data_IF_641532941136
#
_entry.id   IF_641532941136
#
_cell.length_a   1.000
_cell.length_b   1.000
_cell.length_c   1.000
_cell.angle_alpha   90.00
_cell.angle_beta   90.00
_cell.angle_gamma   90.00
#
_symmetry.space_group_name_H-M   'P 1'
#
loop_
_entity.id
_entity.type
_entity.pdbx_description
1 polymer ?
#
# COMPACT_ATOMS: atom_id res chain seq x y z
N UNK A 1 1.96 6.12 5.34
CA UNK A 1 2.39 7.33 5.01
C UNK A 1 4.39 6.98 4.81
N UNK A 2 4.73 5.78 5.76
CA UNK A 2 5.88 5.27 5.35
C UNK A 2 6.65 4.68 4.00
N UNK A 3 5.96 4.32 3.24
CA UNK A 3 6.29 3.77 1.84
C UNK A 3 6.83 5.42 1.44
N UNK A 4 5.64 6.54 0.88
CA UNK A 4 6.16 7.56 0.40
C UNK A 4 7.24 8.06 0.85
N UNK A 5 7.58 8.49 2.36
CA UNK A 5 8.92 8.62 2.81
C UNK A 5 9.93 8.06 2.14
N UNK A 6 10.25 6.21 2.18
CA UNK A 6 11.04 5.82 1.99
C UNK A 6 11.32 6.26 0.38
N UNK A 7 10.44 6.41 -0.49
CA UNK A 7 10.52 6.77 -1.45
C UNK A 7 11.01 8.15 -2.03
N UNK A 8 10.63 9.51 -0.98
CA UNK A 8 11.23 10.64 -1.46
C UNK A 8 12.85 10.53 -0.69
N UNK A 9 12.88 9.78 0.37
CA UNK A 9 14.17 10.09 0.91
C UNK A 9 15.77 8.88 0.16
N UNK A 10 14.96 8.16 -0.85
CA UNK A 10 15.51 7.30 -1.68
C UNK A 10 15.86 7.89 -3.04
N UNK A 11 15.55 9.00 -3.21
CA UNK A 11 15.93 10.06 -4.31
C UNK A 11 17.29 10.69 -4.88
N UNK A 12 18.14 10.32 -5.41
CA UNK A 12 19.47 10.90 -5.29
C UNK A 12 19.67 11.74 -6.70
N UNK A 13 19.42 11.89 -7.77
CA UNK A 13 19.26 12.87 -8.68
C UNK A 13 18.44 14.12 -9.15
N UNK A 14 17.25 13.85 -7.90
CA UNK A 14 16.27 15.13 -7.66
C UNK A 14 16.37 15.38 -6.21
N UNK A 15 16.38 16.53 -6.27
CA UNK A 15 15.81 17.02 -4.37
C UNK A 15 14.87 17.39 -4.47
N UNK A 16 13.86 16.85 -3.48
CA UNK A 16 12.24 16.99 -3.27
C UNK A 16 12.67 18.05 -2.04
N UNK A 17 11.39 18.75 -2.61
CA UNK A 17 10.73 19.80 -1.85
C UNK A 17 9.23 19.73 -1.03
N UNK A 18 9.26 19.08 -0.03
CA UNK A 18 7.61 18.70 0.32
C UNK A 18 6.53 19.78 0.87
N UNK A 19 5.52 20.02 0.45
CA UNK A 19 4.62 20.75 0.78
C UNK A 19 3.52 19.93 1.70
N UNK A 20 3.45 20.32 3.01
CA UNK A 20 2.37 19.21 3.88
C UNK A 20 1.32 20.09 4.61
N UNK A 21 0.33 20.01 5.25
CA UNK A 21 -0.09 20.76 5.69
C UNK A 21 -0.27 20.27 7.29
N UNK A 22 0.19 19.19 7.59
CA UNK A 22 0.80 18.86 8.90
C UNK A 22 2.13 17.77 9.15
N UNK A 23 2.82 18.33 9.97
CA UNK A 23 4.00 17.39 9.81
C UNK A 23 4.18 16.66 11.44
N UNK A 24 3.93 15.37 11.62
CA UNK A 24 3.88 14.39 12.73
C UNK A 24 4.96 13.58 12.69
N UNK A 25 5.57 12.79 14.14
CA UNK A 25 6.43 12.00 14.25
C UNK A 25 8.30 12.43 13.55
N UNK A 26 8.16 13.49 13.85
CA UNK A 26 9.25 14.60 13.11
C UNK A 26 10.59 13.39 13.87
N UNK A 27 10.90 13.01 14.33
CA UNK A 27 11.65 11.77 14.74
C UNK A 27 11.88 10.79 13.77
N UNK A 28 10.70 10.18 13.99
CA UNK A 28 10.95 9.08 12.97
C UNK A 28 10.47 8.91 11.89
N UNK A 29 10.21 10.27 11.20
CA UNK A 29 10.49 10.55 9.80
C UNK A 29 11.37 12.17 9.89
N UNK A 30 12.65 12.22 9.96
CA UNK A 30 13.24 13.32 9.60
C UNK A 30 13.71 13.25 8.09
N UNK A 31 13.12 14.65 7.64
CA UNK A 31 13.11 15.71 6.27
C UNK A 31 13.31 16.59 6.61
N UNK A 32 14.47 17.48 6.04
CA UNK A 32 14.81 18.97 6.23
C UNK A 32 13.89 19.84 5.45
N UNK A 33 13.58 19.44 4.09
CA UNK A 33 12.81 20.28 3.10
C UNK A 33 11.19 20.25 2.80
N UNK A 34 11.05 20.55 4.26
CA UNK A 34 9.02 20.29 4.22
C UNK A 34 8.95 22.25 4.57
N UNK A 35 7.88 22.33 4.01
CA UNK A 35 7.68 23.93 4.38
C UNK A 35 5.53 22.93 4.54
N UNK A 36 5.19 23.87 5.96
CA UNK A 36 3.94 23.56 6.26
C UNK A 36 3.60 24.85 6.19
N UNK A 37 2.08 24.26 5.41
CA UNK A 37 0.86 24.95 4.86
C UNK A 37 -0.29 24.61 5.35
N UNK A 38 -0.69 25.53 6.21
CA UNK A 38 -1.35 25.30 7.50
C UNK A 38 -3.07 25.81 6.69
N UNK A 39 -4.26 24.66 7.39
CA UNK A 39 -5.33 24.96 6.68
C UNK A 39 -5.93 26.19 6.87
N UNK A 40 -6.13 27.09 5.94
CA UNK A 40 -7.07 28.24 5.84
C UNK A 40 -8.81 27.93 7.24
N UNK A 41 -8.83 29.13 8.21
CA UNK A 41 -9.69 29.39 9.03
C UNK A 41 -11.22 29.08 8.31
N UNK A 42 -11.32 29.39 7.15
CA UNK A 42 -12.27 29.02 5.91
C UNK A 42 -12.45 27.27 5.79
N UNK A 43 -11.43 26.77 6.41
CA UNK A 43 -11.72 25.26 5.41
C UNK A 43 -12.68 24.42 5.73
N UNK A 44 -13.09 24.51 7.19
CA UNK A 44 -14.33 23.75 7.96
C UNK A 44 -15.53 24.21 6.77
N UNK A 45 -16.00 25.53 6.95
CA UNK A 45 -16.84 26.12 6.57
C UNK A 45 -17.52 25.87 4.94
N UNK A 46 -16.03 25.65 3.99
CA UNK A 46 -16.19 25.72 2.75
C UNK A 46 -16.00 24.11 2.43
N UNK A 47 -15.51 23.24 3.40
CA UNK A 47 -16.08 21.86 2.89
C UNK A 47 -17.15 21.56 3.33
N UNK A 48 -17.71 22.06 4.18
CA UNK A 48 -18.96 21.66 4.60
C UNK A 48 -19.90 22.49 3.50
N UNK A 49 -19.79 23.19 3.06
CA UNK A 49 -20.52 23.74 2.10
C UNK A 49 -20.49 22.86 0.65
N UNK A 50 -19.53 22.72 -0.33
CA UNK A 50 -18.83 21.88 -1.14
C UNK A 50 -19.84 20.82 -0.67
N UNK A 51 -19.63 19.77 0.56
CA UNK A 51 -19.49 18.53 0.80
C UNK A 51 -21.44 18.53 0.58
N UNK A 52 -21.92 18.85 1.47
CA UNK A 52 -23.04 19.39 2.22
C UNK A 52 -24.09 19.88 1.34
N UNK A 53 -24.11 20.87 0.59
CA UNK A 53 -25.12 21.55 0.14
C UNK A 53 -24.82 21.60 -1.64
N UNK A 54 -23.68 21.12 -2.37
CA UNK A 54 -23.14 20.71 -3.42
C UNK A 54 -23.26 19.58 -3.93
N UNK A 55 -22.54 18.57 -2.67
CA UNK A 55 -22.17 17.06 -2.80
C UNK A 55 -21.36 17.40 -4.64
N UNK A 56 -19.86 17.65 -3.66
CA UNK A 56 -19.00 18.34 -4.95
C UNK A 56 -17.61 18.02 -3.70
N UNK A 57 -16.82 17.39 -4.94
CA UNK A 57 -15.34 17.61 -4.15
C UNK A 57 -14.91 19.08 -3.93
N UNK A 58 -14.29 19.42 -2.71
CA UNK A 58 -13.98 20.69 -2.55
C UNK A 58 -12.67 21.37 -3.06
N UNK A 59 -12.09 22.15 -3.71
CA UNK A 59 -11.09 22.57 -3.67
C UNK A 59 -10.48 23.84 -3.43
N UNK A 60 -9.04 24.00 -3.59
CA UNK A 60 -8.68 25.57 -2.88
C UNK A 60 -9.03 26.67 -3.09
N UNK A 61 -9.16 27.33 -2.40
CA UNK A 61 -9.09 29.01 -2.90
C UNK A 61 -8.29 30.06 -3.65
N UNK A 62 -8.70 31.20 -4.30
CA UNK A 62 -7.34 31.45 -5.21
C UNK A 62 -6.74 32.01 -4.14
N UNK A 63 -6.67 32.26 -2.66
CA UNK A 63 -6.01 33.08 -1.83
C UNK A 63 -4.81 31.52 -1.66
N UNK A 64 -5.63 30.34 -1.49
CA UNK A 64 -4.47 29.46 -1.04
C UNK A 64 -3.79 28.72 -2.32
N UNK A 65 -4.63 29.13 -3.69
CA UNK A 65 -3.62 29.11 -5.01
C UNK A 65 -2.50 30.39 -5.41
N UNK A 66 -2.66 31.43 -4.63
CA UNK A 66 -1.93 32.57 -5.10
C UNK A 66 -0.60 32.46 -3.78
N UNK A 67 -0.59 31.94 -2.86
CA UNK A 67 0.05 31.64 -1.33
C UNK A 67 1.03 30.73 -2.60
N UNK A 68 0.36 29.24 -2.60
CA UNK A 68 1.05 28.26 -3.06
C UNK A 68 1.96 28.38 -4.90
N UNK A 69 1.01 28.59 -5.07
CA UNK A 69 2.17 30.07 -6.57
C UNK A 69 3.52 30.28 -6.26
N UNK A 70 3.21 31.20 -5.14
CA UNK A 70 4.41 31.87 -4.73
C UNK A 70 5.22 31.32 -3.87
N UNK A 71 4.85 30.37 -3.15
CA UNK A 71 5.85 29.54 -2.54
C UNK A 71 6.63 28.77 -4.03
N UNK A 72 6.24 27.97 -4.76
CA UNK A 72 6.69 27.19 -5.94
C UNK A 72 7.80 28.28 -6.83
N UNK A 73 7.62 29.59 -6.78
CA UNK A 73 8.38 29.96 -7.41
C UNK A 73 9.72 30.27 -7.07
N UNK A 74 10.06 30.27 -5.36
CA UNK A 74 10.67 30.81 -4.73
C UNK A 74 11.67 29.09 -4.66
N UNK A 75 10.99 28.32 -4.76
CA UNK A 75 11.79 27.06 -4.94
C UNK A 75 12.49 26.20 -5.72
N UNK A 76 12.83 27.18 -7.16
CA UNK A 76 12.76 26.36 -8.44
C UNK A 76 12.14 24.98 -9.25
N UNK A 77 11.43 24.71 -8.53
CA UNK A 77 10.87 23.45 -8.75
C UNK A 77 10.17 23.48 -10.20
N UNK A 78 10.61 22.48 -10.62
CA UNK A 78 10.52 21.95 -12.15
C UNK A 78 9.05 20.85 -12.50
N UNK A 79 9.05 20.35 -11.50
CA UNK A 79 8.36 19.46 -11.44
C UNK A 79 7.18 19.06 -10.06
N UNK A 80 5.71 18.76 -9.96
CA UNK A 80 4.82 19.05 -9.18
C UNK A 80 4.88 17.35 -9.15
N UNK A 81 4.65 16.98 -8.10
CA UNK A 81 4.25 14.89 -7.53
C UNK A 81 3.13 15.56 -6.55
N UNK A 82 1.81 14.94 -7.03
CA UNK A 82 1.23 15.07 -6.02
C UNK A 82 0.41 13.58 -5.67
N UNK A 83 0.83 13.05 -4.51
CA UNK A 83 0.32 12.20 -4.00
C UNK A 83 -1.14 12.01 -3.51
N UNK A 84 -2.02 10.72 -3.77
CA UNK A 84 -3.27 10.48 -4.09
C UNK A 84 -4.33 11.62 -4.50
N UNK A 85 -5.28 11.05 -5.42
CA UNK A 85 -5.82 11.14 -6.76
C UNK A 85 -7.31 12.22 -5.90
N UNK A 86 -7.03 11.98 -4.51
CA UNK A 86 -8.06 13.12 -3.68
C UNK A 86 -7.79 14.47 -3.11
N UNK A 87 -6.17 14.31 -3.39
CA UNK A 87 -5.28 15.53 -2.83
C UNK A 87 -5.05 16.23 -4.72
N UNK A 88 -5.26 15.67 -5.68
CA UNK A 88 -5.46 16.40 -6.64
C UNK A 88 -6.26 17.04 -7.23
N UNK A 89 -7.76 16.55 -6.69
CA UNK A 89 -8.41 17.08 -6.91
C UNK A 89 -8.67 18.23 -6.73
N UNK A 90 -8.37 18.30 -5.29
CA UNK A 90 -8.80 19.58 -4.45
C UNK A 90 -7.86 20.73 -4.39
N UNK A 91 -6.32 20.42 -5.25
CA UNK A 91 -5.44 20.68 -5.94
C UNK A 91 -5.58 21.22 -7.61
N UNK A 92 -6.84 21.12 -8.06
CA UNK A 92 -7.22 21.30 -9.50
C UNK A 92 -6.74 22.46 -9.76
N UNK A 93 -7.14 23.73 -8.98
CA UNK A 93 -6.82 24.61 -9.77
C UNK A 93 -5.38 25.16 -9.47
N UNK A 94 -4.26 24.38 -8.43
CA UNK A 94 -3.03 24.61 -8.82
C UNK A 94 -2.25 24.11 -9.78
N UNK A 95 -3.08 22.48 -10.22
CA UNK A 95 -2.58 22.07 -11.79
C UNK A 95 -2.58 22.83 -13.09
N UNK A 96 -3.99 23.05 -12.72
CA UNK A 96 -4.40 24.24 -14.26
C UNK A 96 -3.44 25.28 -14.23
N UNK A 97 -2.43 26.16 -13.30
CA UNK A 97 -2.07 27.30 -13.56
C UNK A 97 -0.58 27.08 -13.07
N UNK A 98 -0.16 25.60 -12.97
CA UNK A 98 0.90 25.32 -12.88
C UNK A 98 1.37 25.33 -14.47
N UNK A 99 3.15 26.12 -14.47
CA UNK A 99 3.41 26.36 -15.94
C UNK A 99 3.98 25.12 -16.71
N UNK A 100 4.66 24.22 -15.20
CA UNK A 100 5.84 23.15 -15.31
C UNK A 100 4.96 21.70 -15.41
N UNK A 101 5.56 20.65 -15.45
CA UNK A 101 4.61 19.50 -15.62
C UNK A 101 4.36 19.11 -14.52
N UNK A 102 3.18 18.57 -14.42
CA UNK A 102 2.49 18.26 -13.17
C UNK A 102 2.01 16.16 -13.21
N UNK A 103 2.78 16.07 -12.26
CA UNK A 103 2.42 13.82 -11.79
C UNK A 103 1.55 14.22 -10.51
N UNK A 104 0.41 13.28 -10.45
CA UNK A 104 -0.28 12.37 -9.99
C UNK A 104 -0.47 10.71 -9.27
N UNK A 105 -0.08 10.16 -8.34
CA UNK A 105 0.41 9.18 -7.88
C UNK A 105 -0.91 8.24 -7.04
N UNK A 106 -1.81 7.46 -7.57
CA UNK A 106 -2.95 6.63 -7.05
C UNK A 106 -1.97 5.40 -6.01
N UNK A 107 -2.65 5.26 -5.36
CA UNK A 107 -2.22 4.58 -3.75
C UNK A 107 -3.34 3.22 -3.57
N UNK A 108 -4.58 3.14 -3.96
CA UNK A 108 -5.27 2.18 -4.30
C UNK A 108 -6.71 2.88 -3.60
N UNK A 109 -6.91 2.86 -2.77
CA UNK A 109 -8.08 3.56 -2.18
C UNK A 109 -8.75 4.59 -2.93
N UNK A 110 -7.97 5.66 -3.50
CA UNK A 110 -8.11 6.63 -4.21
C UNK A 110 -8.71 6.88 -5.07
N UNK A 111 -8.87 5.61 -5.58
CA UNK A 111 -9.02 5.37 -7.24
C UNK A 111 -10.48 5.22 -6.85
N UNK A 112 -11.31 4.97 -5.57
CA UNK A 112 -12.13 3.95 -5.15
C UNK A 112 -13.55 4.86 -4.75
N UNK A 113 -12.72 5.90 -4.06
CA UNK A 113 -13.71 7.00 -2.90
C UNK A 113 -14.55 8.18 -3.87
N UNK A 114 -15.72 7.70 -3.70
CA UNK A 114 -16.73 9.44 -3.68
C UNK A 114 -16.88 8.62 -5.33
N UNK A 115 -16.44 7.59 -5.99
CA UNK A 115 -16.57 7.43 -7.43
C UNK A 115 -17.98 7.41 -8.06
N UNK A 116 -18.71 6.86 -7.33
CA UNK A 116 -20.35 6.77 -7.02
C UNK A 116 -20.96 8.33 -7.15
N UNK A 117 -20.29 9.05 -6.92
CA UNK A 117 -20.78 10.40 -7.27
C UNK A 117 -21.16 11.19 -8.12
N UNK A 118 -21.74 11.75 -9.16
CA UNK A 118 -21.29 12.32 -10.34
C UNK A 118 -20.38 13.46 -10.30
N UNK A 119 -20.19 13.93 -9.36
CA UNK A 119 -19.70 15.34 -9.16
C UNK A 119 -17.89 15.27 -8.85
N UNK A 120 -17.77 14.36 -7.92
CA UNK A 120 -16.61 13.67 -7.49
C UNK A 120 -16.13 12.98 -9.13
N UNK A 121 -16.55 12.21 -9.67
CA UNK A 121 -15.81 11.37 -10.85
C UNK A 121 -15.95 12.77 -11.76
N UNK A 122 -16.56 13.15 -12.26
CA UNK A 122 -16.34 14.34 -13.17
C UNK A 122 -14.83 15.61 -12.74
N UNK A 123 -15.31 15.78 -11.59
CA UNK A 123 -13.61 16.69 -11.04
C UNK A 123 -12.25 15.80 -11.48
N UNK A 124 -12.29 14.32 -10.73
CA UNK A 124 -11.58 13.29 -11.25
C UNK A 124 -11.16 13.58 -12.52
N UNK A 125 -12.18 13.26 -13.62
CA UNK A 125 -11.73 13.40 -15.16
C UNK A 125 -11.21 15.20 -15.42
N UNK A 126 -11.13 15.96 -14.98
CA UNK A 126 -10.98 17.07 -15.25
C UNK A 126 -9.00 16.95 -14.50
N UNK A 127 -9.33 16.43 -13.17
CA UNK A 127 -7.98 16.62 -12.99
C UNK A 127 -7.08 15.56 -13.65
N UNK A 128 -7.54 14.41 -13.92
CA UNK A 128 -6.66 13.86 -15.16
C UNK A 128 -6.12 14.26 -16.39
N UNK A 129 -7.50 14.79 -17.50
CA UNK A 129 -6.77 15.51 -18.12
C UNK A 129 -5.95 16.51 -17.95
N UNK A 130 -6.02 17.37 -16.96
CA UNK A 130 -5.28 18.47 -16.40
C UNK A 130 -3.34 17.76 -16.25
N UNK A 131 -3.40 16.42 -15.24
CA UNK A 131 -2.04 16.39 -14.92
C UNK A 131 -1.41 15.85 -16.59
N UNK A 132 -0.10 15.97 -16.38
CA UNK A 132 0.84 15.05 -17.74
C UNK A 132 0.88 14.05 -17.65
N UNK A 133 1.32 13.52 -16.27
CA UNK A 133 1.30 12.13 -16.26
C UNK A 133 0.63 11.61 -14.93
N UNK A 134 -0.20 9.98 -14.89
CA UNK A 134 -0.13 9.71 -13.85
C UNK A 134 0.60 8.13 -13.77
N UNK A 135 1.07 8.40 -12.19
CA UNK A 135 1.61 6.95 -11.90
C UNK A 135 0.69 6.31 -11.08
N UNK A 136 0.55 4.92 -10.92
CA UNK A 136 0.16 4.00 -10.37
C UNK A 136 0.72 2.45 -9.73
N UNK A 137 0.47 1.80 -8.65
CA UNK A 137 1.29 1.27 -8.13
C UNK A 137 1.20 -0.43 -8.92
N UNK A 138 0.00 -0.54 -9.61
CA UNK A 138 -0.35 -1.53 -10.14
C UNK A 138 -1.29 -1.72 -11.46
N UNK A 139 -1.29 -3.11 -11.94
CA UNK A 139 -1.81 -2.76 -13.34
C UNK A 139 -3.26 -3.12 -13.33
N UNK A 140 -3.83 -3.26 -11.85
CA UNK A 140 -5.00 -3.47 -11.06
C UNK A 140 -5.76 -2.00 -11.37
N UNK A 141 -5.04 -1.08 -10.54
CA UNK A 141 -5.14 0.45 -10.27
C UNK A 141 -4.84 1.01 -11.74
N UNK A 142 -4.29 0.82 -12.72
CA UNK A 142 -3.78 1.02 -13.92
C UNK A 142 -5.16 0.99 -15.00
N UNK A 143 -5.69 -0.20 -14.79
CA UNK A 143 -7.16 -0.37 -15.21
C UNK A 143 -8.31 0.44 -14.45
N UNK A 144 -8.16 0.64 -13.11
CA UNK A 144 -9.32 1.30 -12.39
C UNK A 144 -9.25 2.57 -13.15
N UNK A 145 -7.75 3.28 -13.00
CA UNK A 145 -7.62 5.29 -13.52
C UNK A 145 -7.95 4.94 -15.06
N UNK A 146 -7.97 4.39 -15.74
CA UNK A 146 -8.59 3.97 -17.32
C UNK A 146 -10.03 3.99 -17.05
N UNK A 147 -10.55 3.28 -16.71
CA UNK A 147 -12.10 3.43 -16.32
C UNK A 147 -12.77 4.62 -15.98
N UNK A 148 -11.73 5.40 -15.17
CA UNK A 148 -12.40 6.74 -14.96
C UNK A 148 -12.31 7.80 -16.11
N UNK A 149 -11.47 7.33 -17.36
CA UNK A 149 -11.47 7.90 -18.70
C UNK A 149 -10.12 8.93 -18.59
N UNK A 150 -9.08 8.25 -17.73
CA UNK A 150 -7.46 8.78 -18.05
C UNK A 150 -7.03 7.95 -19.71
N UNK A 151 -6.49 8.84 -20.37
CA UNK A 151 -5.58 8.58 -21.34
C UNK A 151 -4.95 7.31 -20.94
N UNK A 152 -4.81 6.14 -21.75
CA UNK A 152 -3.57 5.51 -21.53
C UNK A 152 -2.19 5.64 -21.71
N UNK A 153 -1.92 6.90 -22.47
CA UNK A 153 -0.79 7.24 -22.74
C UNK A 153 0.19 8.36 -21.71
N UNK A 154 -0.89 8.42 -20.85
CA UNK A 154 -0.60 9.02 -19.24
C UNK A 154 -0.39 8.24 -18.33
N UNK A 155 -0.55 7.31 -18.23
CA UNK A 155 -0.36 5.98 -17.53
C UNK A 155 1.03 5.22 -17.40
N UNK A 156 1.45 5.56 -15.88
CA UNK A 156 2.56 4.84 -15.88
C UNK A 156 2.62 3.91 -14.77
N UNK A 157 3.60 2.63 -14.23
CA UNK A 157 3.04 1.88 -13.54
C UNK A 157 4.75 2.30 -12.53
N UNK A 158 4.22 2.60 -11.65
CA UNK A 158 5.66 3.11 -10.65
C UNK A 158 5.24 2.05 -9.33
N UNK A 159 6.06 0.91 -8.75
CA UNK A 159 5.99 0.11 -7.94
C UNK A 159 6.46 0.79 -6.47
N UNK A 160 5.66 0.19 -5.68
CA UNK A 160 6.63 0.42 -4.32
C UNK A 160 7.90 -0.02 -4.22
N UNK A 161 8.41 0.76 -3.58
CA UNK A 161 9.57 0.13 -3.30
C UNK A 161 10.23 -0.29 -2.14
N UNK A 162 10.63 -1.52 -1.68
CA UNK A 162 10.98 -2.10 -0.47
C UNK A 162 12.36 -1.95 -0.11
N UNK A 163 12.61 -1.46 1.39
CA UNK A 163 14.17 -1.40 1.56
C UNK A 163 14.78 -2.67 2.15
N UNK A 164 15.25 -3.65 0.79
CA UNK A 164 16.19 -4.60 0.97
C UNK A 164 17.25 -4.62 2.13
N UNK A 165 17.64 -4.13 2.42
CA UNK A 165 18.64 -3.51 3.52
C UNK A 165 17.92 -4.03 4.58
N UNK A 166 16.96 -3.52 4.70
CA UNK A 166 15.90 -3.65 6.42
C UNK A 166 15.38 -5.05 6.50
N UNK A 167 15.37 -5.98 5.36
CA UNK A 167 14.71 -6.80 5.23
C UNK A 167 15.83 -8.01 4.70
N UNK A 168 16.76 -8.69 5.11
CA UNK A 168 17.44 -9.09 4.15
C UNK A 168 17.51 -10.93 4.49
N UNK A 169 17.45 -11.63 3.30
CA UNK A 169 16.80 -13.03 2.89
C UNK A 169 17.41 -13.81 4.40
N UNK A 170 16.85 -14.73 4.87
CA UNK A 170 17.01 -15.59 5.75
C UNK A 170 16.36 -17.17 5.38
N UNK A 171 17.08 -17.82 5.42
CA UNK A 171 16.92 -19.51 4.78
C UNK A 171 15.97 -19.47 5.99
N UNK A 172 15.17 -20.43 5.66
CA UNK A 172 13.81 -20.72 6.91
C UNK A 172 13.97 -22.36 7.48
N UNK A 173 13.88 -22.93 8.07
CA UNK A 173 13.77 -24.00 8.99
C UNK A 173 12.25 -24.62 9.17
N UNK A 174 11.72 -25.08 9.35
CA UNK A 174 10.67 -25.63 9.01
C UNK A 174 10.13 -26.50 10.41
N UNK A 175 9.09 -26.61 11.46
CA UNK A 175 8.93 -27.34 12.05
C UNK A 175 8.56 -28.88 11.79
N UNK A 176 9.64 -29.87 12.37
CA UNK A 176 9.03 -31.32 12.42
C UNK A 176 8.21 -31.40 13.85
N UNK A 177 8.21 -31.02 15.08
CA UNK A 177 7.10 -30.83 16.14
C UNK A 177 5.96 -30.31 16.04
N UNK A 178 5.62 -29.91 14.53
CA UNK A 178 3.95 -29.06 14.62
C UNK A 178 3.77 -27.70 15.43
N UNK A 179 5.16 -26.99 15.76
CA UNK A 179 5.06 -25.48 16.45
C UNK A 179 5.31 -24.63 15.29
N UNK A 180 4.44 -24.69 14.20
CA UNK A 180 3.96 -23.69 13.13
C UNK A 180 3.73 -22.26 14.00
N UNK A 181 4.45 -21.43 13.38
CA UNK A 181 4.01 -19.57 13.63
C UNK A 181 4.43 -18.99 12.32
N UNK A 182 2.54 -18.94 12.37
CA UNK A 182 2.44 -17.70 11.39
C UNK A 182 2.06 -16.48 11.80
N UNK A 183 1.86 -15.47 11.06
CA UNK A 183 2.05 -14.02 10.99
C UNK A 183 1.29 -13.40 10.00
N UNK A 184 0.74 -12.63 9.98
CA UNK A 184 -0.49 -11.63 9.25
C UNK A 184 -0.11 -10.25 10.14
N UNK A 185 0.24 -8.85 8.92
CA UNK A 185 0.56 -7.70 9.47
C UNK A 185 -0.26 -7.11 8.32
N UNK A 186 -0.87 -5.99 8.92
CA UNK A 186 -1.60 -5.12 8.39
C UNK A 186 -2.65 -4.21 9.43
N UNK A 187 -3.49 -2.95 8.25
CA UNK A 187 -4.54 -2.07 9.25
C UNK A 187 -5.14 -3.24 9.27
N UNK A 188 -5.92 -3.45 10.54
CA UNK A 188 -7.51 -4.31 10.98
C UNK A 188 -8.31 -4.09 10.24
N UNK A 189 -8.87 -3.85 9.01
CA UNK A 189 -9.72 -3.72 8.11
C UNK A 189 -10.10 -5.06 7.10
N UNK A 190 -11.37 -4.65 6.35
CA UNK A 190 -12.09 -5.57 5.83
C UNK A 190 -11.65 -6.54 5.02
N UNK A 191 -10.91 -5.18 3.96
CA UNK A 191 -9.79 -6.12 2.84
C UNK A 191 -8.91 -6.51 2.93
N UNK A 192 -8.56 -6.67 4.14
CA UNK A 192 -7.20 -7.64 4.67
C UNK A 192 -7.74 -9.06 5.31
N UNK A 193 -8.57 -9.57 5.04
CA UNK A 193 -9.62 -10.84 5.01
C UNK A 193 -8.95 -11.55 6.15
N UNK A 194 -8.77 -10.96 7.22
CA UNK A 194 -8.68 -11.23 8.56
C UNK A 194 -9.30 -12.56 9.44
N UNK A 195 -11.01 -12.47 8.81
CA UNK A 195 -11.39 -13.30 9.51
C UNK A 195 -11.26 -14.65 8.98
N UNK A 196 -10.87 -14.57 7.32
CA UNK A 196 -10.70 -15.60 6.49
C UNK A 196 -9.21 -16.45 6.92
N UNK A 197 -8.28 -15.55 7.25
CA UNK A 197 -7.04 -16.48 8.51
C UNK A 197 -7.39 -16.85 9.43
N UNK A 198 -8.42 -16.23 10.67
CA UNK A 198 -8.32 -17.07 12.01
C UNK A 198 -9.46 -18.12 11.27
N UNK A 199 -10.26 -18.17 9.97
CA UNK A 199 -10.71 -19.71 9.51
C UNK A 199 -9.88 -20.37 9.27
N UNK A 200 -9.31 -20.39 8.35
CA UNK A 200 -8.07 -21.17 7.76
C UNK A 200 -7.50 -21.48 8.92
N UNK A 201 -6.92 -20.59 9.76
CA UNK A 201 -5.90 -20.94 10.83
C UNK A 201 -6.87 -22.24 12.04
N UNK A 202 -8.15 -21.88 12.66
CA UNK A 202 -8.90 -22.78 13.19
C UNK A 202 -8.98 -24.20 12.34
N UNK A 203 -8.65 -24.27 11.25
CA UNK A 203 -9.14 -25.85 10.60
C UNK A 203 -7.35 -26.14 10.93
N UNK A 204 -6.34 -25.75 10.55
CA UNK A 204 -5.17 -25.99 10.38
C UNK A 204 -4.65 -26.52 11.90
N UNK A 205 -5.30 -25.83 12.80
CA UNK A 205 -5.19 -26.59 14.40
C UNK A 205 -5.59 -27.54 14.62
N UNK A 206 -6.07 -27.94 13.58
CA UNK A 206 -6.91 -29.61 13.94
C UNK A 206 -5.92 -30.62 14.20
N UNK A 207 -4.79 -30.13 13.52
CA UNK A 207 -4.27 -31.26 12.79
C UNK A 207 -2.58 -30.94 13.50
N UNK A 208 -2.30 -29.79 13.48
CA UNK A 208 -0.94 -28.93 14.13
C UNK A 208 -1.63 -28.04 15.72
N UNK A 209 -2.00 -29.25 16.93
CA UNK A 209 -2.35 -28.22 17.62
C UNK A 209 -1.67 -27.30 18.63
N UNK A 210 -0.38 -27.57 18.22
CA UNK A 210 0.73 -26.46 18.70
C UNK A 210 1.05 -25.20 17.52
N UNK A 211 0.30 -25.24 16.61
CA UNK A 211 0.70 -23.73 15.99
C UNK A 211 0.04 -22.61 16.91
N UNK A 212 0.59 -21.50 16.14
CA UNK A 212 0.32 -20.18 16.52
C UNK A 212 0.15 -18.87 15.60
N UNK A 213 -0.57 -18.00 15.62
CA UNK A 213 -0.95 -17.02 14.77
C UNK A 213 -0.43 -15.83 15.77
N UNK A 214 0.25 -14.97 14.44
CA UNK A 214 0.24 -13.14 15.49
C UNK A 214 -0.10 -12.62 14.19
N UNK A 215 -1.07 -11.61 14.88
CA UNK A 215 -1.99 -10.78 13.52
C UNK A 215 -1.06 -9.06 14.62
N UNK A 216 -0.37 -8.52 13.85
CA UNK A 216 0.14 -7.76 13.73
C UNK A 216 -0.53 -6.29 13.30
N UNK A 217 -1.12 -5.29 13.98
CA UNK A 217 -1.84 -4.33 13.44
C UNK A 217 -2.78 -3.80 14.15
N UNK A 218 -3.44 -2.39 13.72
CA UNK A 218 -4.69 -1.36 14.14
C UNK A 218 -5.82 -1.41 13.03
N UNK A 219 -7.13 -1.26 14.00
CA UNK A 219 -8.22 -1.15 13.27
C UNK A 219 -9.52 -1.33 13.57
N UNK A 220 -10.27 -0.73 12.80
CA UNK A 220 -11.71 -1.01 13.30
C UNK A 220 -12.22 -2.24 13.97
N UNK A 221 -11.67 -3.34 13.04
CA UNK A 221 -11.92 -4.44 13.04
C UNK A 221 -11.67 -5.30 14.16
N UNK A 222 -10.67 -4.78 15.42
CA UNK A 222 -10.12 -5.21 16.07
C UNK A 222 -11.40 -5.87 17.71
N UNK A 223 -12.45 -5.51 17.96
CA UNK A 223 -13.50 -6.04 18.53
C UNK A 223 -13.63 -6.97 17.71
N UNK A 224 -14.74 -7.22 16.50
CA UNK A 224 -14.93 -8.54 16.02
C UNK A 224 -14.03 -9.45 15.57
N UNK A 225 -12.83 -9.18 15.78
CA UNK A 225 -11.98 -10.35 15.67
C UNK A 225 -11.47 -10.76 17.05
N UNK A 226 -11.46 -10.32 18.24
CA UNK A 226 -11.53 -10.89 19.37
C UNK A 226 -12.50 -11.75 19.82
N UNK A 227 -13.64 -11.01 19.57
CA UNK A 227 -15.43 -12.14 19.43
C UNK A 227 -14.92 -13.56 18.30
N UNK A 228 -14.40 -13.08 17.22
CA UNK A 228 -14.12 -14.10 16.42
C UNK A 228 -13.22 -14.85 17.00
N UNK A 229 -11.99 -14.69 17.91
CA UNK A 229 -10.94 -15.85 18.34
C UNK A 229 -11.70 -16.35 19.25
N UNK A 230 -12.09 -15.47 20.04
CA UNK A 230 -13.06 -17.00 21.20
C UNK A 230 -14.00 -17.91 20.62
N UNK A 231 -15.12 -17.12 19.72
CA UNK A 231 -15.73 -18.13 19.02
C UNK A 231 -15.36 -19.43 18.69
N UNK A 232 -13.74 -19.12 17.77
CA UNK A 232 -13.51 -19.87 17.42
C UNK A 232 -12.35 -20.93 18.48
N UNK A 233 -12.74 -20.72 19.18
CA UNK A 233 -11.54 -21.05 21.11
C UNK A 233 -10.09 -20.58 20.30
N UNK A 234 -9.80 -19.95 19.68
CA UNK A 234 -8.08 -19.86 19.35
C UNK A 234 -7.77 -18.78 20.66
N UNK A 235 -7.76 -18.31 21.33
CA UNK A 235 -7.78 -17.45 22.49
C UNK A 235 -6.12 -17.80 23.20
N UNK A 236 -5.79 -18.74 23.09
CA UNK A 236 -4.23 -19.45 23.37
C UNK A 236 -3.24 -19.55 22.28
N UNK A 237 -3.85 -19.55 20.82
CA UNK A 237 -2.92 -19.59 19.66
C UNK A 237 -2.82 -18.41 19.23
N UNK A 238 -3.71 -17.34 19.06
CA UNK A 238 -3.86 -16.52 18.40
C UNK A 238 -3.39 -15.40 18.98
N UNK A 239 -2.62 -14.24 18.96
CA UNK A 239 -1.81 -13.07 19.29
C UNK A 239 -2.25 -12.02 18.31
N UNK A 240 -3.03 -11.15 19.19
CA UNK A 240 -3.73 -10.03 18.61
C UNK A 240 -2.79 -8.06 19.28
N UNK A 241 -1.03 -8.68 18.25
CA UNK A 241 -0.57 -8.03 18.69
C UNK A 241 -0.58 -6.38 18.79
N UNK A 242 -1.60 -5.83 18.05
CA UNK A 242 -1.73 -4.26 18.07
C UNK A 242 -0.73 -3.71 17.39
N UNK A 243 -0.61 -2.68 17.14
CA UNK A 243 0.71 -1.65 16.34
C UNK A 243 1.71 -2.08 16.94
N UNK A 244 2.92 -2.11 16.27
CA UNK A 244 4.19 -2.87 16.16
C UNK A 244 4.94 -1.80 15.61
N UNK A 245 6.22 -1.43 16.24
CA UNK A 245 7.20 -0.86 15.27
C UNK A 245 7.79 -1.47 14.26
N UNK A 246 8.79 -1.33 13.40
CA UNK A 246 9.32 -1.81 12.31
C UNK A 246 10.09 -2.84 12.24
N UNK A 247 11.33 -2.70 13.35
CA UNK A 247 12.25 -3.50 13.87
C UNK A 247 11.28 -4.63 14.52
N UNK A 248 10.22 -4.56 15.63
CA UNK A 248 9.46 -5.51 16.11
C UNK A 248 9.02 -6.47 14.72
N UNK A 249 8.06 -5.98 14.02
CA UNK A 249 7.59 -6.15 12.67
C UNK A 249 8.53 -7.62 12.11
N UNK A 250 10.02 -7.02 11.89
CA UNK A 250 10.89 -7.63 11.16
C UNK A 250 10.90 -8.80 12.17
N UNK A 251 11.41 -8.85 13.30
CA UNK A 251 11.40 -9.57 14.48
C UNK A 251 10.40 -10.51 14.20
N UNK A 252 9.15 -10.54 14.36
CA UNK A 252 8.11 -11.15 14.56
C UNK A 252 8.15 -12.04 12.94
N UNK A 253 8.74 -11.30 11.98
CA UNK A 253 8.76 -11.91 10.44
C UNK A 253 9.85 -13.14 10.45
N UNK A 254 10.93 -12.34 11.21
CA UNK A 254 12.03 -13.90 11.13
C UNK A 254 11.90 -14.90 12.75
N UNK A 255 11.11 -14.58 13.25
CA UNK A 255 10.66 -15.22 14.17
C UNK A 255 9.38 -16.35 13.68
N UNK A 256 8.87 -15.90 12.60
CA UNK A 256 7.87 -17.00 11.46
C UNK A 256 8.13 -18.16 10.62
N UNK A 257 7.44 -18.61 10.27
CA UNK A 257 7.55 -20.38 9.40
C UNK A 257 6.65 -19.51 7.80
N UNK A 258 5.38 -18.99 7.99
CA UNK A 258 4.43 -18.62 7.18
C UNK A 258 3.49 -17.01 7.39
N UNK A 259 3.87 -16.46 6.24
CA UNK A 259 3.29 -15.38 6.39
C UNK A 259 1.98 -15.23 5.58
N UNK A 260 0.69 -15.17 6.18
CA UNK A 260 -0.95 -14.50 5.60
C UNK A 260 -0.73 -13.50 5.14
N UNK A 261 -1.92 -13.37 4.22
CA UNK A 261 -2.28 -12.05 3.13
C UNK A 261 -3.73 -12.49 2.63
N UNK A 262 -4.78 -13.22 2.97
CA UNK A 262 -6.05 -13.31 2.54
C UNK A 262 -6.93 -12.13 2.07
N UNK A 263 -6.24 -11.09 1.39
CA UNK A 263 -6.95 -9.68 0.86
C UNK A 263 -8.29 -10.16 0.61
N UNK A 264 -9.20 -9.43 0.44
CA UNK A 264 -10.66 -9.65 -0.11
C UNK A 264 -10.83 -8.11 -0.85
N UNK A 265 -11.89 -8.21 -1.60
CA UNK A 265 -12.88 -6.76 -2.29
C UNK A 265 -14.05 -6.50 -1.10
N UNK A 266 -13.51 -5.56 -0.38
CA UNK A 266 -14.37 -4.73 0.75
C UNK A 266 -15.68 -3.93 0.14
N UNK A 267 -16.80 -4.18 1.00
CA UNK A 267 -17.93 -3.75 0.67
C UNK A 267 -18.14 -2.47 0.13
N UNK A 268 -16.89 -1.56 0.33
CA UNK A 268 -16.84 -0.16 -0.08
C UNK A 268 -15.92 -0.53 -1.54
N UNK A 269 -15.97 -1.65 -2.27
CA UNK A 269 -15.17 -1.73 -3.59
C UNK A 269 -13.32 -1.54 -3.13
N UNK A 270 -13.22 -1.19 -1.82
CA UNK A 270 -11.50 -1.00 -1.64
C UNK A 270 -10.78 -2.42 -1.88
N UNK A 271 -9.67 -2.35 -2.88
CA UNK A 271 -8.91 -3.33 -3.23
C UNK A 271 -7.28 -2.69 -2.83
N UNK A 272 -6.74 -3.96 -3.03
CA UNK A 272 -5.17 -4.11 -2.70
C UNK A 272 -4.31 -3.41 -4.28
N UNK A 273 -3.47 -2.91 -3.69
CA UNK A 273 -2.57 -2.66 -4.74
C UNK A 273 -1.69 -3.91 -4.59
N UNK A 274 -0.25 -3.57 -4.34
CA UNK A 274 0.98 -4.76 -3.84
C UNK A 274 1.22 -4.63 -2.54
N UNK A 275 0.74 -5.52 -1.68
CA UNK A 275 0.68 -5.11 0.14
C UNK A 275 2.67 -5.07 0.32
N UNK A 276 2.65 -4.32 1.09
CA UNK A 276 4.34 -3.70 1.59
C UNK A 276 4.36 -4.42 2.39
N UNK A 277 3.62 -5.26 3.04
CA UNK A 277 3.97 -6.06 4.29
C UNK A 277 4.55 -7.54 3.89
N UNK A 278 3.25 -7.63 3.05
CA UNK A 278 3.83 -9.13 2.18
C UNK A 278 4.98 -9.11 0.90
N UNK A 279 5.03 -7.61 0.66
CA UNK A 279 6.76 -8.00 -0.07
C UNK A 279 8.03 -7.55 1.04
N UNK A 280 7.38 -6.97 1.98
CA UNK A 280 8.42 -7.16 3.39
C UNK A 280 8.94 -8.62 4.21
N UNK A 281 7.70 -9.60 4.03
CA UNK A 281 7.88 -10.90 4.07
C UNK A 281 8.65 -11.32 3.26
N UNK A 282 8.19 -11.74 1.84
CA UNK A 282 8.66 -12.18 0.89
C UNK A 282 10.24 -11.80 0.85
N UNK A 283 10.63 -10.60 0.88
CA UNK A 283 11.84 -10.29 0.97
C UNK A 283 12.94 -10.65 1.87
N UNK A 284 12.32 -11.24 3.05
CA UNK A 284 12.90 -11.31 4.56
C UNK A 284 13.05 -13.18 4.61
N UNK A 285 12.17 -13.67 3.31
CA UNK A 285 12.24 -15.13 3.27
C UNK A 285 11.60 -15.35 3.66
N UNK A 286 10.11 -15.39 4.25
CA UNK A 286 8.80 -15.89 4.65
C UNK A 286 8.13 -16.54 3.05
N UNK A 287 7.87 -17.65 3.19
CA UNK A 287 6.62 -18.12 2.23
C UNK A 287 5.11 -17.72 2.41
N UNK A 288 4.93 -17.15 1.72
CA UNK A 288 3.64 -16.28 1.56
C UNK A 288 2.55 -17.14 0.90
N UNK A 289 1.68 -17.21 2.07
CA UNK A 289 -0.16 -17.37 1.28
C UNK A 289 -1.23 -16.46 1.39
N UNK A 290 -1.56 -16.00 -0.20
CA UNK A 290 -2.48 -15.11 0.38
C UNK A 290 -3.88 -15.59 -1.16
N UNK A 291 -4.46 -14.14 -1.30
CA UNK A 291 -5.61 -14.53 -2.43
C UNK A 291 -5.23 -13.84 -3.77
N UNK A 292 -5.93 -14.71 -4.76
CA UNK A 292 -5.80 -13.95 -6.65
C UNK A 292 -6.68 -12.73 -6.47
N UNK A 293 -5.95 -11.39 -5.70
CA UNK A 293 -6.85 -9.85 -5.19
C UNK A 293 -6.23 -8.93 -5.85
N UNK A 294 -6.57 -8.43 -6.37
CA UNK A 294 -5.90 -7.07 -6.46
C UNK A 294 -4.56 -7.07 -7.11
N UNK A 295 -3.96 -6.07 -6.96
CA UNK A 295 -2.12 -5.97 -7.33
C UNK A 295 -1.68 -7.17 -6.90
N UNK A 296 -1.80 -8.16 -6.11
CA UNK A 296 -1.22 -9.34 -5.29
C UNK A 296 -0.68 -10.47 -6.41
N UNK A 297 -1.40 -10.43 -7.71
CA UNK A 297 -0.83 -11.76 -8.69
C UNK A 297 0.51 -11.12 -9.67
N UNK A 298 0.44 -9.92 -9.36
CA UNK A 298 1.82 -9.12 -9.36
C UNK A 298 3.34 -9.12 -8.98
N UNK A 299 3.31 -9.44 -7.75
CA UNK A 299 4.24 -9.86 -6.71
C UNK A 299 4.25 -11.47 -6.71
N UNK A 300 3.46 -12.14 -6.75
CA UNK A 300 3.28 -13.45 -6.46
C UNK A 300 2.65 -14.60 -8.07
N UNK A 301 3.53 -15.11 -8.32
CA UNK A 301 3.39 -16.57 -9.49
C UNK A 301 2.80 -17.44 -8.53
N UNK A 302 1.66 -18.02 -8.82
CA UNK A 302 1.24 -19.55 -8.20
C UNK A 302 2.20 -20.27 -7.74
N UNK A 303 1.94 -20.87 -6.70
CA UNK A 303 3.19 -21.92 -6.36
C UNK A 303 4.65 -22.11 -7.00
N UNK A 304 4.89 -20.74 -7.31
CA UNK A 304 6.29 -20.54 -7.81
C UNK A 304 6.96 -19.83 -6.42
N UNK A 305 6.31 -18.26 -6.77
CA UNK A 305 7.08 -17.82 -5.57
C UNK A 305 5.91 -17.13 -4.21
N UNK A 306 4.84 -17.82 -4.05
CA UNK A 306 4.01 -17.96 -3.30
C UNK A 306 3.23 -18.75 -3.42
N UNK A 307 1.69 -18.96 -2.88
CA UNK A 307 0.79 -19.64 -2.90
C UNK A 307 -0.71 -18.83 -2.86
N UNK A 308 -1.23 -19.12 -3.98
CA UNK A 308 -2.45 -17.62 -3.89
C UNK A 308 -3.84 -18.74 -4.03
N UNK A 309 -4.58 -18.65 -3.34
CA UNK A 309 -6.12 -18.92 -2.85
C UNK A 309 -6.89 -17.97 -3.43
N UNK A 310 -8.32 -18.58 -3.50
CA UNK A 310 -9.82 -17.74 -4.12
C UNK A 310 -9.52 -16.75 -2.74
N UNK A 311 -10.48 -15.38 -2.85
CA UNK A 311 -10.96 -14.56 -2.18
C UNK A 311 -11.82 -15.27 -1.30
N UNK A 312 -11.75 -15.26 0.28
CA UNK A 312 -12.66 -15.35 1.37
C UNK A 312 -13.04 -17.31 1.08
N UNK A 313 -11.71 -17.86 0.32
CA UNK A 313 -11.94 -19.10 0.45
C UNK A 313 -10.86 -19.60 1.85
N UNK A 314 -11.36 -19.52 2.88
CA UNK A 314 -10.63 -19.93 4.10
C UNK A 314 -10.49 -21.42 4.04
N UNK A 315 -11.09 -22.19 3.45
CA UNK A 315 -11.04 -23.47 3.54
C UNK A 315 -9.89 -24.02 2.33
N UNK A 316 -9.81 -23.57 1.55
CA UNK A 316 -8.79 -23.49 0.36
C UNK A 316 -7.49 -23.25 0.89
N UNK A 317 -7.25 -22.37 2.03
CA UNK A 317 -6.60 -21.30 2.56
C UNK A 317 -5.87 -22.82 3.29
N UNK A 318 -6.85 -23.13 4.07
CA UNK A 318 -5.98 -24.15 5.48
C UNK A 318 -5.40 -25.32 4.73
N UNK A 319 -6.35 -25.69 3.48
CA UNK A 319 -6.00 -26.94 2.68
C UNK A 319 -4.58 -26.48 2.20
N UNK A 320 -4.17 -25.73 1.80
CA UNK A 320 -3.06 -25.33 1.28
C UNK A 320 -1.99 -24.86 1.99
N UNK A 321 -2.50 -24.91 3.56
CA UNK A 321 -1.24 -24.60 4.53
C UNK A 321 -1.21 -26.04 5.03
N UNK A 322 -1.97 -26.67 4.88
CA UNK A 322 -2.03 -28.26 5.50
C UNK A 322 -0.74 -29.08 4.04
N UNK A 323 -1.17 -29.12 3.17
CA UNK A 323 -0.57 -29.67 1.93
C UNK A 323 0.95 -28.88 1.97
N UNK A 324 1.51 -27.27 2.18
CA UNK A 324 2.91 -26.92 2.59
C UNK A 324 3.36 -27.43 3.81
N UNK A 325 2.84 -27.82 4.65
CA UNK A 325 3.39 -28.14 5.81
C UNK A 325 3.78 -29.63 5.36
N UNK A 326 3.57 -30.13 5.26
CA UNK A 326 3.92 -32.05 4.47
C UNK A 326 4.87 -31.83 3.69
N UNK A 327 5.20 -30.80 2.73
CA UNK A 327 6.08 -30.10 1.70
C UNK A 327 7.18 -29.17 2.37
N UNK A 328 8.48 -29.33 3.10
CA UNK A 328 9.07 -28.01 3.42
C UNK A 328 9.96 -27.47 2.33
N UNK A 329 10.13 -28.51 1.03
CA UNK A 329 11.10 -28.34 -0.07
C UNK A 329 10.10 -27.28 -0.66
N UNK A 330 8.96 -27.25 -0.31
CA UNK A 330 8.03 -26.45 -1.44
C UNK A 330 7.91 -24.99 -0.69
N UNK A 331 8.21 -25.19 0.50
CA UNK A 331 8.53 -23.74 1.30
C UNK A 331 9.57 -23.13 0.94
N UNK A 332 10.78 -24.23 0.96
CA UNK A 332 12.02 -23.34 0.62
C UNK A 332 11.64 -22.41 -0.82
N UNK A 333 11.25 -23.56 -1.68
CA UNK A 333 11.54 -23.08 -2.99
C UNK A 333 10.70 -21.52 -3.09
N UNK A 334 9.20 -21.61 -3.09
CA UNK A 334 8.52 -20.23 -3.02
C UNK A 334 9.11 -19.33 -2.37
N UNK A 335 9.64 -19.48 -1.04
CA UNK A 335 10.58 -18.07 -0.31
C UNK A 335 11.82 -17.57 -0.96
N UNK A 336 12.41 -18.56 -1.96
CA UNK A 336 13.55 -17.98 -2.50
C UNK A 336 12.88 -16.99 -3.64
N UNK A 337 12.21 -17.77 -4.39
CA UNK A 337 11.54 -17.53 -5.53
C UNK A 337 10.93 -15.84 -5.39
N UNK A 338 10.02 -15.85 -4.09
CA UNK A 338 9.59 -15.17 -3.37
C UNK A 338 10.61 -13.59 -3.42
N UNK A 339 11.20 -14.14 -2.44
CA UNK A 339 12.57 -12.88 -2.44
C UNK A 339 12.92 -12.09 -3.75
N UNK A 340 13.32 -13.30 -4.44
CA UNK A 340 13.95 -13.02 -5.82
C UNK A 340 13.32 -11.84 -6.73
N UNK A 341 11.84 -11.91 -6.61
CA UNK A 341 10.74 -11.57 -7.25
C UNK A 341 10.54 -9.74 -7.04
N UNK A 342 10.84 -10.24 -5.28
CA UNK A 342 11.04 -8.43 -4.75
C UNK A 342 12.13 -7.73 -4.80
N UNK A 343 13.25 -8.55 -4.90
CA UNK A 343 14.87 -7.82 -5.35
C UNK A 343 14.02 -7.54 -6.93
N UNK A 344 13.84 -8.19 -7.23
CA UNK A 344 13.92 -7.85 -9.15
C UNK A 344 12.82 -6.64 -9.60
N UNK A 345 12.06 -7.05 -8.75
CA UNK A 345 10.63 -6.30 -9.20
C UNK A 345 10.28 -4.91 -8.48
N UNK A 346 10.62 -4.83 -7.03
CA UNK A 346 10.17 -4.19 -5.75
C UNK A 346 11.14 -3.60 -4.93
N UNK A 347 12.37 -3.56 -5.75
CA UNK A 347 13.42 -2.76 -4.65
C UNK A 347 13.61 -1.37 -4.37
N UNK A 348 13.64 -0.92 -3.79
CA UNK A 348 13.64 0.59 -2.82
C UNK A 348 14.45 1.57 -4.37
N UNK A 349 15.77 1.01 -4.33
CA UNK A 349 17.01 2.63 -5.39
C UNK A 349 16.71 2.08 -6.66
N UNK A 350 15.96 0.65 -6.89
CA UNK A 350 15.59 0.48 -8.20
C UNK A 350 14.13 1.11 -9.10
N UNK A 351 12.99 1.16 -8.07
CA UNK A 351 12.16 1.89 -8.38
C UNK A 351 12.14 3.46 -7.87
N UNK A 352 13.31 3.54 -6.61
CA UNK A 352 13.59 5.20 -6.91
C UNK A 352 14.20 5.84 -8.29
N UNK A 353 14.95 4.96 -8.37
CA UNK A 353 15.82 5.44 -9.96
C UNK A 353 15.03 5.68 -10.76
N UNK A 354 14.04 4.44 -10.96
CA UNK A 354 12.87 4.59 -12.12
C UNK A 354 11.87 5.85 -12.14
N UNK A 355 11.59 6.17 -10.84
CA UNK A 355 10.76 7.41 -10.55
C UNK A 355 11.82 8.87 -10.96
N UNK A 356 13.00 8.65 -10.62
CA UNK A 356 13.88 9.88 -11.31
C UNK A 356 14.46 9.89 -13.24
N UNK A 357 14.12 8.93 -13.63
CA UNK A 357 13.70 8.95 -14.77
C UNK A 357 12.80 9.26 -15.50
N UNK A 358 11.73 9.04 -15.09
CA UNK A 358 10.40 9.67 -15.21
C UNK A 358 9.97 10.56 -14.83
N UNK A 359 10.83 11.83 -13.60
CA UNK A 359 10.98 13.33 -13.48
C UNK A 359 11.45 13.59 -14.57
N UNK A 360 13.54 12.98 -14.60
CA UNK A 360 14.21 14.01 -15.74
C UNK A 360 13.43 14.11 -17.23
N UNK A 361 12.96 12.60 -17.84
CA UNK A 361 12.25 12.84 -19.10
C UNK A 361 11.40 13.61 -18.56
N UNK A 362 10.53 14.30 -18.15
CA UNK A 362 9.48 14.67 -17.94
C UNK A 362 9.56 16.49 -17.87
N UNK A 363 11.03 16.75 -17.44
CA UNK A 363 11.41 17.97 -17.14
C UNK A 363 12.51 18.04 -18.53
N UNK A 364 12.67 17.35 -19.47
CA UNK A 364 13.46 17.87 -20.94
C UNK A 364 14.70 17.48 -20.98
N UNK A 365 14.98 16.43 -19.64
CA UNK A 365 16.94 16.41 -19.37
C UNK A 365 16.82 14.88 -19.27
N UNK A 366 15.89 14.20 -20.09
CA UNK A 366 16.03 12.37 -19.93
C UNK A 366 16.21 12.13 -21.54
N UNK A 367 17.56 12.21 -21.87
CA UNK A 367 18.02 11.83 -23.46
C UNK A 367 19.29 11.33 -23.06
#
# INVERSE_FOLDING_TARGET
>A
MLHIYRQIIALKRCTPFVIAQKREQTERYPFESVQIVPKPATHFLRRFWFRQLRDAPWQISDAELHMLLGLLSKTDARLLHIYFGQIAVHLLPLIRAWQNPSVVSFHGADVTVDMNKPAYREATRQMLDAVKLVLVRSESLRRAVMDLGCDPRKVEIQRTGIPLEEFPFRERSFPQNGEWRFVQAGRLIEKKGLPVTLRAFANFLRQYPKATLTIAGEGPLLAQLKELTRDLRLDQRVTLAGFVSQETLRDIYYASHIFLHPSQTGHDGNQEGVPNSMLEAMASGLPVFATQHGGIPEAIENSVSGVLVPEHGYEELARALLNAAQDPGLLSRIARSGAETVRKKFDLQVQARRLEDIYLRMIGRGA
#
